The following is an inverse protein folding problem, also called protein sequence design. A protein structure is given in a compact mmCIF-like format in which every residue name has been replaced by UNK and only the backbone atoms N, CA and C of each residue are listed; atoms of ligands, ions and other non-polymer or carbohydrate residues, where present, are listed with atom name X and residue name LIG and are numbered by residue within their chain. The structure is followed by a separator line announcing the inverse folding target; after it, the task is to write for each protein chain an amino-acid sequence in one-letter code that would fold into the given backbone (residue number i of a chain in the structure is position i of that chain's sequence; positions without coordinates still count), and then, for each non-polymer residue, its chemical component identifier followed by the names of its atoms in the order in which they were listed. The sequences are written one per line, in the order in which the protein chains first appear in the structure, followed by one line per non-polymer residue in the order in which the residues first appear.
data_IF_259662642938
#
_entry.id   IF_259662642938
#
_cell.length_a   1.000
_cell.length_b   1.000
_cell.length_c   1.000
_cell.angle_alpha   90.00
_cell.angle_beta   90.00
_cell.angle_gamma   90.00
#
_symmetry.space_group_name_H-M   'P 1'
#
loop_
_entity.id
_entity.type
_entity.pdbx_description
1 polymer ?
#
# COMPACT_ATOMS: atom_id res chain seq x y z
N UNK A 1 -85.58 -11.76 15.53
CA UNK A 1 -85.54 -11.30 16.94
C UNK A 1 -84.15 -10.89 17.04
N UNK A 2 -83.51 -10.01 16.38
CA UNK A 2 -83.01 -8.58 17.98
C UNK A 2 -82.08 -9.80 19.36
N UNK A 3 -81.02 -9.05 18.70
CA UNK A 3 -80.10 -7.83 19.51
C UNK A 3 -79.12 -7.58 19.40
N UNK A 4 -78.71 -6.25 19.19
CA UNK A 4 -77.31 -5.45 19.37
C UNK A 4 -75.87 -6.15 20.04
N UNK A 5 -74.92 -6.03 19.67
CA UNK A 5 -73.83 -4.57 19.33
C UNK A 5 -73.18 -4.70 21.12
N UNK A 6 -71.86 -4.93 21.04
CA UNK A 6 -70.92 -4.30 21.80
C UNK A 6 -69.69 -4.00 21.14
N UNK A 7 -69.20 -2.70 20.75
CA UNK A 7 -68.22 -2.48 20.30
C UNK A 7 -67.12 -2.23 21.12
N UNK A 8 -65.80 -3.00 21.08
CA UNK A 8 -64.98 -2.49 21.76
C UNK A 8 -63.83 -2.43 21.28
N UNK A 9 -63.58 -0.99 21.26
CA UNK A 9 -62.44 -0.27 20.54
C UNK A 9 -61.23 -0.79 21.79
N UNK A 10 -60.00 -1.19 21.20
CA UNK A 10 -58.71 -1.46 21.65
C UNK A 10 -57.70 -1.07 20.51
N UNK A 11 -56.86 0.37 20.74
CA UNK A 11 -55.80 0.61 19.93
C UNK A 11 -54.96 0.18 21.54
N UNK A 12 -53.89 -0.26 21.65
CA UNK A 12 -52.43 0.45 20.94
C UNK A 12 -51.01 -0.08 19.90
N UNK A 13 -50.59 0.60 19.75
CA UNK A 13 -48.92 0.17 19.47
C UNK A 13 -48.45 0.16 18.49
N UNK A 14 -48.15 0.87 17.10
CA UNK A 14 -47.42 0.98 16.30
C UNK A 14 -45.81 0.36 16.55
N UNK A 15 -45.50 -0.93 16.10
CA UNK A 15 -43.78 -0.84 16.03
C UNK A 15 -43.37 -1.35 14.70
N UNK A 16 -43.06 0.01 14.01
CA UNK A 16 -42.00 0.34 12.56
C UNK A 16 -40.77 -1.18 13.27
N UNK A 17 -40.69 -2.36 13.05
CA UNK A 17 -39.97 -2.81 12.90
C UNK A 17 -39.16 -2.72 11.30
N UNK A 18 -38.51 -1.46 10.90
CA UNK A 18 -37.86 -1.19 9.63
C UNK A 18 -36.65 -2.29 9.62
N UNK A 19 -37.08 -3.89 9.41
CA UNK A 19 -35.65 -4.43 9.05
C UNK A 19 -34.59 -3.75 8.39
N UNK A 20 -34.16 -3.00 9.11
CA UNK A 20 -32.92 -2.32 7.87
C UNK A 20 -31.66 -3.92 7.96
N UNK A 21 -32.09 -4.22 6.51
CA UNK A 21 -31.18 -5.41 6.03
C UNK A 21 -30.20 -4.06 6.02
N UNK A 22 -28.95 -4.01 6.82
CA UNK A 22 -28.01 -3.66 6.58
C UNK A 22 -27.24 -4.33 5.87
N UNK A 23 -27.25 -4.33 4.39
CA UNK A 23 -26.21 -4.95 3.67
C UNK A 23 -24.77 -4.67 3.22
N UNK A 24 -24.16 -5.44 4.54
CA UNK A 24 -22.65 -5.48 4.30
C UNK A 24 -22.12 -5.26 3.46
N UNK A 25 -22.45 -4.66 2.63
CA UNK A 25 -20.74 -4.56 1.48
C UNK A 25 -19.27 -5.35 1.73
N UNK A 26 -19.30 -6.46 1.96
CA UNK A 26 -17.72 -6.76 2.24
C UNK A 26 -16.74 -6.22 1.60
N UNK A 27 -16.11 -6.10 2.53
CA UNK A 27 -14.64 -5.41 1.63
C UNK A 27 -14.42 -6.30 0.48
N UNK A 28 -13.76 -5.91 -0.32
CA UNK A 28 -13.17 -7.07 -1.30
C UNK A 28 -12.10 -7.37 -0.81
N UNK A 29 -11.90 -8.51 -0.45
CA UNK A 29 -11.10 -9.44 0.14
C UNK A 29 -9.31 -8.79 -0.55
N UNK A 30 -8.56 -8.60 0.15
CA UNK A 30 -7.36 -7.59 -0.05
C UNK A 30 -6.42 -9.14 -0.31
N UNK A 31 -5.67 -8.63 -1.39
CA UNK A 31 -4.68 -9.74 -1.91
C UNK A 31 -3.41 -10.08 -0.79
N UNK A 32 -3.56 -11.16 -0.74
CA UNK A 32 -2.27 -11.09 0.94
C UNK A 32 -0.78 -10.64 -0.09
N UNK A 33 0.00 -10.10 0.98
CA UNK A 33 1.45 -9.95 0.84
C UNK A 33 1.98 -11.34 0.71
N UNK A 34 2.58 -11.74 -0.26
CA UNK A 34 3.36 -12.61 -0.33
C UNK A 34 5.10 -13.21 -0.47
N UNK A 35 5.70 -13.35 0.90
CA UNK A 35 7.22 -13.20 -0.01
C UNK A 35 7.58 -13.99 -0.98
N UNK A 36 8.73 -13.20 -1.44
CA UNK A 36 9.01 -14.33 -3.14
C UNK A 36 10.45 -14.35 -2.73
N UNK A 37 11.24 -14.88 -3.73
CA UNK A 37 12.44 -14.76 -3.87
C UNK A 37 12.94 -15.20 -5.31
N UNK A 38 13.74 -13.99 -5.15
CA UNK A 38 14.41 -13.66 -7.00
C UNK A 38 16.11 -13.66 -6.98
N UNK A 39 16.60 -14.15 -7.65
CA UNK A 39 18.13 -14.02 -7.81
C UNK A 39 19.24 -13.79 -5.91
N UNK A 40 19.43 -12.36 -5.83
CA UNK A 40 20.00 -11.88 -4.47
C UNK A 40 19.23 -11.35 -3.67
N UNK A 41 18.23 -10.63 -4.20
CA UNK A 41 16.97 -9.76 -3.41
C UNK A 41 17.00 -9.80 -2.45
N UNK A 42 17.31 -8.87 -1.14
CA UNK A 42 16.54 -8.94 0.29
C UNK A 42 15.44 -8.59 0.29
N UNK A 43 14.70 -9.31 1.40
CA UNK A 43 13.70 -8.53 2.17
C UNK A 43 11.90 -8.48 0.36
N UNK A 44 12.45 -9.38 0.05
CA UNK A 44 11.45 -9.55 -1.33
C UNK A 44 10.20 -9.58 -1.16
N UNK A 45 8.95 -8.95 -1.23
CA UNK A 45 7.64 -9.34 -1.22
C UNK A 45 6.98 -8.71 -2.18
N UNK A 46 5.64 -9.20 -2.61
CA UNK A 46 5.09 -8.85 -3.61
C UNK A 46 3.31 -9.05 -3.36
N UNK A 47 2.81 -7.55 -3.48
CA UNK A 47 1.03 -7.39 -3.70
C UNK A 47 0.10 -7.46 -4.95
N UNK A 48 -0.07 -7.82 -5.77
CA UNK A 48 -0.77 -7.64 -7.05
C UNK A 48 0.35 -7.86 -7.51
N UNK A 49 0.57 -6.47 -8.43
CA UNK A 49 1.82 -6.19 -9.17
C UNK A 49 2.60 -5.76 -8.65
N UNK A 50 2.51 -4.99 -7.69
CA UNK A 50 3.91 -4.40 -6.56
C UNK A 50 5.16 -5.43 -6.22
N UNK A 51 6.49 -5.30 -6.52
CA UNK A 51 6.97 -5.81 -6.20
C UNK A 51 7.80 -4.52 -4.56
N UNK A 52 8.11 -5.35 -3.34
CA UNK A 52 8.95 -4.40 -2.80
C UNK A 52 10.13 -5.17 -2.52
N UNK A 53 11.64 -4.15 -2.12
CA UNK A 53 12.60 -5.21 -2.08
C UNK A 53 13.86 -4.42 -1.35
N UNK A 54 14.80 -4.94 -1.11
CA UNK A 54 15.57 -4.23 -0.52
C UNK A 54 16.68 -4.15 -2.12
N UNK A 55 17.83 -3.74 -1.83
CA UNK A 55 19.01 -2.56 -3.27
C UNK A 55 18.85 -4.11 -4.36
N UNK A 56 18.29 -4.18 -5.56
CA UNK A 56 19.06 -5.33 -6.29
C UNK A 56 20.15 -5.06 -7.34
N UNK A 57 20.52 -5.87 -7.34
CA UNK A 57 22.12 -5.38 -8.41
C UNK A 57 21.20 -5.89 -9.74
N UNK A 58 22.70 -5.18 -10.59
CA UNK A 58 22.31 -5.24 -12.02
C UNK A 58 21.80 -6.62 -12.66
N UNK A 59 22.18 -7.84 -11.97
CA UNK A 59 21.42 -9.61 -12.29
C UNK A 59 20.35 -9.63 -12.12
N UNK A 60 19.97 -8.72 -10.82
CA UNK A 60 18.23 -9.20 -10.25
C UNK A 60 17.59 -8.18 -10.64
N UNK A 61 18.20 -6.84 -11.52
CA UNK A 61 17.22 -5.97 -12.44
C UNK A 61 16.54 -6.90 -13.88
N UNK A 62 17.58 -7.34 -14.01
CA UNK A 62 17.53 -8.19 -15.92
C UNK A 62 16.47 -9.43 -15.18
N UNK A 63 16.83 -9.94 -13.53
CA UNK A 63 15.88 -11.18 -13.51
C UNK A 63 14.35 -10.53 -13.07
N UNK A 64 14.31 -9.35 -12.82
CA UNK A 64 12.73 -8.81 -12.73
C UNK A 64 12.31 -8.31 -14.25
N UNK A 65 12.90 -7.96 -14.88
CA UNK A 65 12.61 -7.96 -16.21
C UNK A 65 12.00 -9.13 -16.89
N UNK A 66 12.58 -10.10 -16.60
CA UNK A 66 12.95 -11.55 -17.15
C UNK A 66 11.07 -11.97 -16.35
N UNK A 67 10.38 -11.02 -15.27
CA UNK A 67 9.48 -11.80 -14.57
C UNK A 67 8.34 -10.08 -15.21
N UNK A 68 8.83 -9.31 -16.06
CA UNK A 68 7.74 -8.61 -16.32
C UNK A 68 7.69 -7.51 -16.09
N UNK A 69 8.03 -7.16 -14.99
CA UNK A 69 8.47 -5.44 -14.58
C UNK A 69 8.68 -4.76 -15.59
N UNK A 70 7.90 -3.76 -15.65
CA UNK A 70 7.48 -2.72 -16.10
C UNK A 70 8.64 -1.06 -15.87
N UNK A 71 7.88 -1.14 -14.33
CA UNK A 71 8.45 0.08 -13.92
C UNK A 71 9.94 -0.40 -13.02
N UNK A 72 10.16 0.62 -12.31
CA UNK A 72 11.31 0.44 -11.50
C UNK A 72 11.28 1.82 -10.79
N UNK A 73 10.95 1.94 -9.30
CA UNK A 73 10.99 2.83 -8.59
C UNK A 73 12.02 2.70 -7.64
N UNK A 74 12.88 3.75 -7.32
CA UNK A 74 13.95 4.00 -6.72
C UNK A 74 14.08 5.26 -5.78
N UNK A 75 14.07 5.18 -4.82
CA UNK A 75 13.49 6.24 -3.51
C UNK A 75 15.27 6.54 -2.80
N UNK A 76 16.30 5.51 -3.28
CA UNK A 76 17.36 6.06 -2.62
C UNK A 76 17.94 7.33 -3.38
N UNK A 77 18.93 7.84 -2.69
CA UNK A 77 19.87 8.73 -3.46
C UNK A 77 21.06 7.97 -4.32
N UNK A 78 21.62 8.18 -5.11
CA UNK A 78 22.34 7.42 -6.49
C UNK A 78 23.88 7.36 -5.01
N UNK A 79 24.28 8.33 -4.14
CA UNK A 79 25.64 8.26 -3.34
C UNK A 79 25.22 7.43 -2.44
N UNK A 80 24.25 6.61 -2.34
CA UNK A 80 24.36 5.31 -1.40
C UNK A 80 24.60 4.19 -2.63
N UNK A 81 24.37 4.14 -3.98
CA UNK A 81 25.15 3.03 -4.32
C UNK A 81 25.91 3.59 -5.90
N UNK A 82 27.71 4.14 -5.52
CA UNK A 82 28.05 5.20 -6.60
C UNK A 82 28.42 4.16 -7.14
N UNK A 83 28.70 2.88 -7.48
CA UNK A 83 28.93 1.78 -8.27
C UNK A 83 27.87 1.22 -8.99
N UNK A 84 26.68 1.56 -9.14
CA UNK A 84 25.60 1.41 -9.97
C UNK A 84 25.04 2.43 -10.32
N UNK A 85 24.89 2.42 -11.94
CA UNK A 85 24.13 3.52 -12.80
C UNK A 85 23.32 2.66 -12.85
N UNK A 86 22.36 2.48 -11.87
CA UNK A 86 20.97 1.82 -11.99
C UNK A 86 19.83 2.16 -13.36
N UNK A 87 19.97 3.74 -13.18
CA UNK A 87 18.87 3.99 -14.51
C UNK A 87 19.54 3.74 -15.60
N UNK A 88 20.94 3.87 -16.31
CA UNK A 88 21.54 3.18 -17.49
C UNK A 88 20.77 1.91 -17.19
N UNK A 89 20.87 0.94 -16.23
CA UNK A 89 20.99 -0.41 -16.18
C UNK A 89 19.34 -0.47 -16.56
N UNK A 90 18.16 0.17 -15.61
CA UNK A 90 16.97 -0.23 -16.05
C UNK A 90 16.38 -0.04 -17.49
N UNK A 91 17.10 1.34 -17.74
CA UNK A 91 16.39 1.73 -19.25
C UNK A 91 17.20 1.14 -20.18
N UNK A 92 18.05 0.57 -20.03
CA UNK A 92 18.80 -0.87 -20.85
C UNK A 92 18.08 -1.72 -21.26
N UNK A 93 17.40 -2.32 -20.61
CA UNK A 93 16.46 -3.48 -20.36
C UNK A 93 15.37 -3.14 -20.52
N UNK A 94 15.31 -1.62 -20.72
CA UNK A 94 13.46 -2.07 -21.68
C UNK A 94 12.74 -1.19 -20.66
N UNK A 95 12.92 -0.88 -19.20
CA UNK A 95 11.67 -0.80 -18.15
C UNK A 95 12.04 1.03 -18.02
N UNK A 96 11.20 1.48 -17.36
CA UNK A 96 10.04 2.90 -17.16
C UNK A 96 11.89 2.87 -15.60
N UNK A 97 12.13 3.87 -15.65
CA UNK A 97 13.01 4.28 -14.37
C UNK A 97 12.63 5.73 -13.61
N UNK A 98 11.91 4.98 -12.33
CA UNK A 98 11.63 6.63 -11.41
C UNK A 98 12.08 7.05 -10.70
N UNK A 99 12.51 8.34 -10.07
CA UNK A 99 13.39 8.58 -8.70
C UNK A 99 13.13 9.73 -8.13
N UNK A 100 12.72 8.81 -6.81
CA UNK A 100 12.54 10.44 -5.91
C UNK A 100 12.39 9.29 -4.65
N UNK A 101 14.09 10.36 -4.32
CA UNK A 101 15.26 10.00 -3.45
C UNK A 101 15.01 10.50 -2.39
N UNK A 102 14.88 10.33 -1.16
CA UNK A 102 14.75 10.54 0.27
C UNK A 102 15.54 9.65 1.14
N UNK A 103 16.68 10.25 2.18
CA UNK A 103 17.47 9.61 2.83
C UNK A 103 16.57 9.51 4.27
N UNK A 104 16.84 10.23 5.39
CA UNK A 104 16.59 9.43 6.71
C UNK A 104 14.98 10.19 7.26
N UNK A 105 14.74 10.34 8.52
CA UNK A 105 13.28 11.32 8.96
C UNK A 105 13.20 12.21 9.00
N UNK A 106 14.59 12.82 8.52
CA UNK A 106 14.53 14.52 8.79
C UNK A 106 13.81 15.02 7.12
N UNK A 107 14.03 14.09 6.19
CA UNK A 107 13.89 14.81 4.95
C UNK A 107 12.05 14.19 4.74
N UNK A 108 11.67 12.78 5.15
CA UNK A 108 10.50 12.39 4.99
C UNK A 108 9.70 13.75 5.55
N UNK A 109 8.55 13.91 4.25
CA UNK A 109 7.57 14.96 4.62
C UNK A 109 6.37 14.69 3.95
N UNK A 110 4.88 15.48 3.79
CA UNK A 110 4.34 15.57 3.13
C UNK A 110 4.39 15.41 1.77
N UNK A 111 4.93 15.83 1.18
CA UNK A 111 5.68 15.77 -0.51
C UNK A 111 5.70 14.86 -0.92
N UNK A 112 6.88 14.36 -0.30
CA UNK A 112 7.58 13.07 -0.70
C UNK A 112 6.56 11.73 -0.34
N UNK A 113 5.67 11.85 0.38
CA UNK A 113 4.17 11.02 0.32
C UNK A 113 3.28 11.27 -0.67
N UNK A 114 2.63 12.35 -0.91
CA UNK A 114 1.88 12.67 -1.98
C UNK A 114 2.34 12.20 -3.09
N UNK A 115 3.95 12.53 -3.47
CA UNK A 115 3.77 12.33 -4.72
C UNK A 115 4.51 10.70 -5.00
N UNK A 116 5.16 10.06 -3.81
CA UNK A 116 5.20 8.69 -4.04
C UNK A 116 3.41 7.84 -4.17
N UNK A 117 2.43 8.40 -3.32
CA UNK A 117 1.27 7.45 -3.27
C UNK A 117 0.89 7.88 -4.73
N UNK A 118 1.41 8.73 -5.48
CA UNK A 118 0.90 8.85 -7.05
C UNK A 118 1.43 8.41 -8.07
N UNK A 119 2.70 8.06 -7.44
CA UNK A 119 3.66 7.12 -8.44
C UNK A 119 3.01 5.63 -8.01
N UNK A 120 2.76 5.21 -6.93
CA UNK A 120 2.13 3.90 -7.12
C UNK A 120 0.98 4.03 -7.38
N UNK A 121 -0.14 5.03 -7.68
CA UNK A 121 -1.45 4.58 -8.34
C UNK A 121 -1.38 4.87 -9.48
N UNK A 122 -0.11 5.34 -10.20
CA UNK A 122 -0.18 5.70 -11.87
C UNK A 122 1.03 4.82 -12.52
N UNK A 123 2.20 4.49 -11.79
CA UNK A 123 2.81 3.92 -12.62
C UNK A 123 1.92 2.49 -13.29
N UNK A 124 3.27 1.91 -14.51
CA UNK A 124 2.68 1.47 -15.48
C UNK A 124 3.13 -0.55 -14.61
N UNK A 125 2.38 -0.96 -14.12
CA UNK A 125 2.42 -2.03 -13.63
C UNK A 125 2.81 -3.45 -14.66
N UNK A 126 3.82 -4.63 -14.28
CA UNK A 126 3.94 -5.11 -12.95
C UNK A 126 5.41 -3.66 -12.18
N UNK A 127 5.61 -3.24 -11.00
CA UNK A 127 6.59 -2.37 -10.58
C UNK A 127 7.22 -2.83 -9.57
N UNK A 128 8.15 -2.53 -9.41
CA UNK A 128 9.57 -3.10 -8.18
C UNK A 128 10.01 -1.46 -7.99
N UNK A 129 9.46 -1.33 -6.26
CA UNK A 129 9.11 -0.39 -5.81
C UNK A 129 10.92 -0.76 -4.30
N UNK A 130 11.54 -0.05 -4.48
CA UNK A 130 13.05 -0.66 -3.91
C UNK A 130 13.62 0.47 -2.93
N UNK A 131 14.27 0.52 -1.81
CA UNK A 131 15.30 0.84 -1.67
C UNK A 131 16.48 -0.12 -0.88
N UNK A 132 17.34 0.50 0.09
CA UNK A 132 18.77 -0.39 0.49
C UNK A 132 17.74 -1.23 1.21
N UNK A 133 16.71 -1.30 2.16
CA UNK A 133 16.61 -2.12 2.79
C UNK A 133 15.33 -2.92 2.91
N UNK A 134 13.96 -2.12 2.19
CA UNK A 134 12.87 -2.02 1.91
C UNK A 134 12.07 -1.60 3.33
N UNK A 135 12.85 -1.14 4.23
CA UNK A 135 12.32 0.11 5.71
C UNK A 135 12.08 1.13 4.99
N UNK A 136 12.34 1.84 4.31
CA UNK A 136 11.82 2.79 3.42
C UNK A 136 10.88 2.78 2.36
N UNK A 137 10.56 1.84 2.06
CA UNK A 137 9.39 1.43 1.23
C UNK A 137 8.23 1.16 2.08
N UNK A 138 8.56 0.51 3.03
CA UNK A 138 7.21 0.04 4.18
C UNK A 138 6.42 1.39 4.56
N UNK A 139 7.03 2.43 4.89
CA UNK A 139 6.71 3.66 5.07
C UNK A 139 5.48 4.52 4.32
N UNK A 140 6.54 4.46 3.28
CA UNK A 140 5.21 4.95 1.89
C UNK A 140 3.80 4.07 1.47
N UNK A 141 4.15 2.61 1.75
CA UNK A 141 3.44 1.46 1.67
C UNK A 141 2.22 1.45 2.68
N UNK A 142 2.83 1.90 3.80
CA UNK A 142 1.25 1.93 5.01
C UNK A 142 0.79 3.19 4.86
N UNK A 143 0.86 4.11 4.14
CA UNK A 143 0.36 5.64 3.79
C UNK A 143 -0.50 4.97 2.48
N UNK A 144 -0.25 4.71 1.33
CA UNK A 144 -0.83 3.94 0.35
C UNK A 144 -2.03 3.33 0.62
N UNK A 145 -1.57 2.55 1.08
CA UNK A 145 -2.56 1.20 1.96
C UNK A 145 -4.16 2.11 2.95
N UNK A 146 -3.45 2.73 4.05
CA UNK A 146 -4.75 3.04 4.69
C UNK A 146 -5.21 4.02 4.30
N UNK A 147 -5.16 5.29 2.90
CA UNK A 147 -5.66 6.09 2.20
C UNK A 147 -6.11 5.76 0.90
N UNK A 148 -5.29 4.87 0.26
CA UNK A 148 -5.95 4.78 -1.38
C UNK A 148 -6.34 3.26 -0.72
N UNK A 149 -6.10 2.38 -0.79
CA UNK A 149 -6.66 0.97 -0.35
C UNK A 149 -8.23 0.95 0.81
N UNK A 150 -8.27 1.87 1.54
CA UNK A 150 -9.27 1.75 2.44
C UNK A 150 -8.28 1.10 3.75
N UNK A 151 -7.52 0.47 3.76
CA UNK A 151 -7.60 -0.81 5.00
C UNK A 151 -6.90 -0.09 6.40
N UNK A 152 -7.60 -0.89 7.36
CA UNK A 152 -7.25 -0.32 8.54
C UNK A 152 -5.62 -0.42 9.10
N UNK A 153 -5.64 0.75 9.47
CA UNK A 153 -4.31 1.42 9.65
C UNK A 153 -2.97 0.25 10.46
N UNK A 154 -3.62 -0.35 11.74
CA UNK A 154 -3.28 -1.51 12.42
C UNK A 154 -2.81 -2.67 11.39
N UNK A 155 -3.47 -2.72 10.68
CA UNK A 155 -3.24 -3.89 9.23
C UNK A 155 -2.25 -3.39 8.69
N UNK A 156 -2.41 -1.89 7.71
CA UNK A 156 -1.42 -1.65 6.86
C UNK A 156 0.45 -1.04 7.66
N UNK A 157 0.07 -0.93 8.76
CA UNK A 157 1.06 -1.19 9.69
C UNK A 157 1.99 -2.35 10.01
N UNK A 158 1.40 -3.67 10.23
CA UNK A 158 1.79 -5.00 10.36
C UNK A 158 1.94 -5.35 9.04
N UNK A 159 1.31 -4.92 7.74
CA UNK A 159 2.03 -5.49 6.21
C UNK A 159 3.14 -4.42 5.92
N UNK A 160 3.19 -3.10 6.13
CA UNK A 160 4.40 -2.27 6.22
C UNK A 160 6.11 -3.10 7.39
N UNK A 161 5.36 -3.65 8.20
CA UNK A 161 6.64 -4.23 8.75
C UNK A 161 6.94 -5.88 8.31
N UNK A 162 5.85 -6.68 8.03
CA UNK A 162 6.36 -7.52 6.77
C UNK A 162 7.55 -7.54 5.85
N UNK A 163 6.60 -6.33 5.20
CA UNK A 163 7.98 -5.64 4.22
C UNK A 163 9.34 -5.39 4.07
N UNK A 164 9.54 -4.89 5.07
CA UNK A 164 10.76 -4.13 6.08
C UNK A 164 10.95 -3.15 6.65
N UNK A 165 9.46 -2.85 7.23
CA UNK A 165 9.82 -1.15 8.06
C UNK A 165 10.15 -1.68 9.72
N UNK A 166 11.14 -0.87 9.41
CA UNK A 166 11.90 -1.11 11.02
C UNK A 166 12.03 0.12 11.94
N UNK A 167 12.58 1.60 11.16
CA UNK A 167 12.33 2.50 12.19
C UNK A 167 11.24 2.87 12.44
N UNK A 168 11.15 3.46 13.72
CA UNK A 168 10.30 3.87 14.32
C UNK A 168 9.73 5.36 14.14
N UNK A 169 10.46 6.23 13.48
CA UNK A 169 10.66 7.29 12.93
C UNK A 169 10.03 7.43 11.67
N UNK A 170 9.99 6.44 11.01
CA UNK A 170 9.52 6.32 9.98
C UNK A 170 7.95 5.76 9.81
N UNK A 171 7.46 5.36 11.05
CA UNK A 171 6.34 4.69 11.14
C UNK A 171 5.64 5.66 11.59
N UNK A 172 5.87 6.70 12.56
CA UNK A 172 5.88 7.81 13.52
C UNK A 172 4.99 8.96 12.37
N UNK A 173 6.25 9.10 11.44
CA UNK A 173 5.58 10.26 10.29
C UNK A 173 4.42 9.50 9.36
N UNK A 174 4.74 8.34 9.02
CA UNK A 174 3.69 7.92 8.11
C UNK A 174 2.15 7.61 8.91
N UNK A 175 1.94 7.62 10.28
CA UNK A 175 0.80 7.63 10.95
C UNK A 175 0.31 9.28 11.29
N UNK A 176 1.32 10.20 11.01
CA UNK A 176 1.12 11.59 11.48
C UNK A 176 0.72 12.19 9.94
N UNK A 177 1.28 11.66 8.70
CA UNK A 177 0.58 12.55 7.13
C UNK A 177 -0.52 11.25 7.14
N UNK A 178 -0.71 10.10 7.37
CA UNK A 178 -2.56 9.50 7.54
C UNK A 178 -3.60 10.02 8.06
N UNK A 179 -3.05 10.44 9.65
CA UNK A 179 -3.88 10.98 10.28
C UNK A 179 -4.30 12.75 10.07
N UNK A 180 -3.85 13.18 9.01
CA UNK A 180 -3.97 14.80 8.82
C UNK A 180 -4.68 14.84 7.63
N UNK A 181 -5.35 13.53 6.87
CA UNK A 181 -6.25 13.36 5.90
C UNK A 181 -7.47 12.65 5.66
N UNK A 182 -7.36 12.24 6.96
CA UNK A 182 -8.94 11.21 7.31
C UNK A 182 -9.95 13.00 8.07
#
# INVERSE_FOLDING_TARGET
MHLRLAILCLLPLVACNSSEHSDMVSAPASEPLHAEELGTVRNLHRYGDVWFAAQPSAADLALFQERGVRTVLDIRHDAETPELDERAIVEGLGMRYVYVPWNGPAELNDAIFDELRDVLATAERPLLFHCASANRVGAIWLAYRALDDGLPLDEARAEAATIGMRTPEYEAKALEYVRSRK
#
